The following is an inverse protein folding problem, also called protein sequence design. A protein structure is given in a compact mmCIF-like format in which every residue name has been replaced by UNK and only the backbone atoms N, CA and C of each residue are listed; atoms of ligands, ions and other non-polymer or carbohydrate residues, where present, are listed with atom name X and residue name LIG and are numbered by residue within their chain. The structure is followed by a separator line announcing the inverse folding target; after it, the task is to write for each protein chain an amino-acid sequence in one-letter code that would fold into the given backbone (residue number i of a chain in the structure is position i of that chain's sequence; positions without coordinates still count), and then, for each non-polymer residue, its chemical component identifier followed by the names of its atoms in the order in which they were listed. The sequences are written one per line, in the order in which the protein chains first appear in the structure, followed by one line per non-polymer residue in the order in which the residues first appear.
data_IF_996472801334
#
_entry.id   IF_996472801334
#
_cell.length_a   1.000
_cell.length_b   1.000
_cell.length_c   1.000
_cell.angle_alpha   90.00
_cell.angle_beta   90.00
_cell.angle_gamma   90.00
#
_symmetry.space_group_name_H-M   'P 1'
#
loop_
_entity.id
_entity.type
_entity.pdbx_description
1 polymer ?
#
# COMPACT_ATOMS: atom_id res chain seq x y z
N UNK A 1 14.11 1.10 -30.70
CA UNK A 1 14.53 0.65 -29.63
C UNK A 1 15.54 1.54 -29.32
N UNK A 2 16.22 1.77 -29.69
CA UNK A 2 18.03 2.48 -29.23
C UNK A 2 17.26 4.29 -28.65
N UNK A 3 16.26 4.52 -29.04
CA UNK A 3 15.57 6.00 -29.03
C UNK A 3 15.34 6.05 -27.10
N UNK A 4 14.75 5.16 -26.60
CA UNK A 4 13.98 4.90 -25.38
C UNK A 4 14.81 4.23 -24.43
N UNK A 5 15.96 3.31 -25.07
CA UNK A 5 17.34 3.01 -24.06
C UNK A 5 18.10 4.42 -23.97
N UNK A 6 18.23 5.30 -24.60
CA UNK A 6 19.27 6.32 -24.52
C UNK A 6 18.31 7.29 -23.62
N UNK A 7 17.38 8.05 -23.92
CA UNK A 7 16.20 8.28 -23.03
C UNK A 7 16.67 7.91 -21.24
N UNK A 8 16.52 6.69 -20.94
CA UNK A 8 16.87 5.57 -19.78
C UNK A 8 18.02 5.99 -19.65
N UNK A 9 18.99 5.78 -20.28
CA UNK A 9 19.86 6.29 -19.78
C UNK A 9 20.42 7.67 -19.53
N UNK A 10 20.45 8.69 -20.05
CA UNK A 10 20.32 9.98 -19.56
C UNK A 10 19.54 10.37 -18.20
N UNK A 11 18.36 10.00 -18.12
CA UNK A 11 17.60 9.91 -16.52
C UNK A 11 18.28 9.22 -15.42
N UNK A 12 18.59 8.28 -15.98
CA UNK A 12 19.91 7.42 -14.63
C UNK A 12 21.14 8.60 -14.49
N UNK A 13 21.68 9.00 -15.63
CA UNK A 13 22.98 9.79 -15.26
C UNK A 13 22.56 11.47 -14.79
N UNK A 14 21.15 11.66 -14.81
CA UNK A 14 20.55 13.06 -14.55
C UNK A 14 20.51 12.52 -12.84
N UNK A 15 19.76 11.66 -12.58
CA UNK A 15 19.69 11.25 -10.89
C UNK A 15 20.86 10.95 -10.26
N UNK A 16 22.00 10.34 -11.10
CA UNK A 16 22.84 10.11 -10.35
C UNK A 16 24.21 11.52 -9.76
N UNK A 17 23.87 12.23 -11.12
CA UNK A 17 24.65 13.62 -10.98
C UNK A 17 23.74 14.35 -9.64
N UNK A 18 22.39 14.15 -9.41
CA UNK A 18 21.46 14.98 -8.18
C UNK A 18 22.35 14.47 -7.03
N UNK A 19 22.31 12.98 -7.12
CA UNK A 19 22.68 12.50 -5.55
C UNK A 19 24.17 12.79 -5.00
N UNK A 20 25.30 12.95 -6.58
CA UNK A 20 26.55 13.27 -6.55
C UNK A 20 26.68 14.98 -5.51
N UNK A 21 26.01 15.50 -6.26
CA UNK A 21 25.94 17.34 -6.34
C UNK A 21 25.20 17.67 -4.33
N UNK A 22 23.95 16.01 -3.94
CA UNK A 22 23.45 16.49 -2.46
C UNK A 22 24.75 15.82 -1.10
N UNK A 23 25.65 14.80 -1.90
CA UNK A 23 26.50 14.33 -1.20
C UNK A 23 27.17 15.35 -0.79
N UNK A 24 28.03 16.42 -1.82
CA UNK A 24 28.51 17.29 -1.56
C UNK A 24 28.38 18.52 -0.64
N UNK A 25 27.17 18.48 -0.88
CA UNK A 25 25.88 19.49 -0.33
C UNK A 25 26.24 18.93 1.55
N UNK A 26 26.25 18.36 1.79
CA UNK A 26 25.90 17.22 3.04
C UNK A 26 27.19 17.38 3.82
N UNK A 27 28.17 17.13 3.24
CA UNK A 27 29.59 17.20 4.12
C UNK A 27 30.23 18.61 3.74
N UNK A 28 30.31 19.57 3.46
CA UNK A 28 30.12 21.27 2.70
C UNK A 28 29.50 21.77 4.46
N UNK A 29 28.02 21.39 4.62
CA UNK A 29 26.50 21.98 5.25
C UNK A 29 26.70 21.27 6.84
N UNK A 30 27.48 20.06 6.73
CA UNK A 30 26.88 19.17 7.79
C UNK A 30 27.20 19.96 9.79
N UNK A 31 26.45 19.85 10.39
CA UNK A 31 26.04 20.23 11.61
C UNK A 31 27.01 20.02 12.80
N UNK A 32 27.43 20.94 13.65
CA UNK A 32 28.72 20.61 14.51
C UNK A 32 27.37 20.04 15.90
N UNK A 33 28.46 19.50 16.40
CA UNK A 33 27.61 19.23 17.88
C UNK A 33 26.53 19.65 18.56
N UNK A 34 27.14 21.06 18.69
CA UNK A 34 26.62 22.19 19.61
C UNK A 34 24.92 22.13 18.42
N UNK A 35 25.54 22.73 17.43
CA UNK A 35 24.13 23.01 16.60
C UNK A 35 22.97 22.50 16.73
N UNK A 36 23.64 21.12 16.80
CA UNK A 36 22.65 19.76 16.70
C UNK A 36 21.51 19.86 18.04
N UNK A 37 22.50 20.69 19.32
CA UNK A 37 21.24 20.67 20.21
C UNK A 37 20.68 21.71 20.19
N UNK A 38 20.80 22.63 19.69
CA UNK A 38 20.73 24.42 19.68
C UNK A 38 19.72 24.61 18.57
N UNK A 39 19.83 24.35 17.82
CA UNK A 39 18.90 24.61 16.53
C UNK A 39 17.65 23.79 15.79
N UNK A 40 17.32 24.36 15.93
CA UNK A 40 15.27 23.68 15.53
C UNK A 40 15.64 22.89 14.33
N UNK A 41 14.80 21.80 14.57
CA UNK A 41 14.92 20.86 13.03
C UNK A 41 13.95 21.29 12.43
N UNK A 42 13.90 21.04 10.87
CA UNK A 42 13.03 21.37 10.39
C UNK A 42 12.67 20.11 8.99
N UNK A 43 11.64 19.97 8.53
CA UNK A 43 11.17 19.51 7.21
C UNK A 43 11.93 20.06 6.14
N UNK A 44 12.73 19.55 5.26
CA UNK A 44 13.36 20.21 3.93
C UNK A 44 11.55 19.91 3.22
N UNK A 45 12.02 21.10 1.69
CA UNK A 45 10.70 20.59 0.83
C UNK A 45 10.84 19.24 -0.02
N UNK A 46 9.28 18.22 -0.04
CA UNK A 46 9.10 17.25 -0.80
C UNK A 46 9.25 17.25 -1.99
N UNK A 47 10.03 16.44 -2.60
CA UNK A 47 10.53 16.36 -3.59
C UNK A 47 9.39 15.98 -4.60
N UNK A 48 9.43 16.91 -6.07
CA UNK A 48 7.99 16.09 -6.68
C UNK A 48 7.77 14.96 -7.33
N UNK A 49 8.97 14.11 -7.16
CA UNK A 49 8.56 12.41 -7.58
C UNK A 49 7.56 12.35 -6.25
N UNK A 50 7.90 12.39 -5.01
CA UNK A 50 7.23 11.83 -3.78
C UNK A 50 5.94 12.32 -3.78
N UNK A 51 5.13 13.61 -4.04
CA UNK A 51 4.15 14.43 -4.21
C UNK A 51 3.49 13.27 -5.05
N UNK A 52 3.78 13.12 -6.45
CA UNK A 52 3.44 12.34 -7.51
C UNK A 52 2.90 11.09 -7.63
N UNK A 53 3.58 10.41 -6.00
CA UNK A 53 3.08 8.99 -5.54
C UNK A 53 2.33 9.37 -4.54
N UNK A 54 2.12 10.53 -3.68
CA UNK A 54 0.74 10.73 -2.53
C UNK A 54 -0.31 10.64 -3.46
N UNK A 55 -0.36 11.62 -4.05
CA UNK A 55 -1.59 11.45 -5.64
C UNK A 55 -1.78 10.08 -5.98
N UNK A 56 -1.26 9.21 -6.19
CA UNK A 56 -1.26 7.79 -6.95
C UNK A 56 -2.25 7.38 -5.35
N UNK A 57 -1.50 7.46 -3.94
CA UNK A 57 -1.94 6.42 -2.98
C UNK A 57 -3.29 6.98 -3.01
N UNK A 58 -3.10 9.01 -2.66
CA UNK A 58 -5.08 9.17 -2.78
C UNK A 58 -6.05 8.80 -3.88
N UNK A 59 -5.58 8.11 -5.03
CA UNK A 59 -6.60 7.52 -5.96
C UNK A 59 -6.71 6.29 -5.75
N UNK A 60 -5.87 5.34 -5.88
CA UNK A 60 -6.06 4.10 -5.28
C UNK A 60 -6.38 4.01 -3.97
N UNK A 61 -6.62 5.15 -2.76
CA UNK A 61 -7.70 4.36 -1.77
C UNK A 61 -9.05 4.61 -2.23
N UNK A 62 -8.76 6.01 -2.98
CA UNK A 62 -10.15 6.48 -3.36
C UNK A 62 -10.99 5.28 -4.45
N UNK A 63 -10.18 4.62 -5.27
CA UNK A 63 -10.64 3.63 -5.49
C UNK A 63 -11.13 2.44 -4.51
N UNK A 64 -10.39 1.97 -3.98
CA UNK A 64 -10.79 0.74 -2.71
C UNK A 64 -11.41 0.99 -1.73
N UNK A 65 -11.68 1.90 -1.64
CA UNK A 65 -12.51 2.15 -0.53
C UNK A 65 -14.11 2.21 -1.18
N UNK A 66 -13.98 3.12 -2.44
CA UNK A 66 -15.43 3.76 -3.18
C UNK A 66 -15.96 2.68 -3.58
N UNK A 67 -15.04 1.77 -3.81
CA UNK A 67 -15.53 -0.04 -4.49
C UNK A 67 -16.43 -0.75 -3.20
N UNK A 68 -15.14 -1.22 -2.59
CA UNK A 68 -15.63 -2.03 -1.37
C UNK A 68 -16.44 -1.42 -0.81
N UNK A 69 -16.69 -0.43 -0.48
CA UNK A 69 -18.13 0.56 0.71
C UNK A 69 -19.61 -0.21 0.07
N UNK A 70 -19.47 -0.40 -1.49
CA UNK A 70 -20.86 -1.37 -2.08
C UNK A 70 -21.31 -2.63 -1.80
N UNK A 71 -20.07 -3.05 -1.97
CA UNK A 71 -20.13 -4.74 -1.76
C UNK A 71 -21.58 -5.00 -1.06
N UNK A 72 -21.36 -5.01 -0.35
CA UNK A 72 -22.56 -5.44 0.91
C UNK A 72 -23.55 -5.25 0.33
N UNK A 73 -24.36 -3.76 0.34
CA UNK A 73 -25.76 -3.44 -0.52
C UNK A 73 -25.86 -4.31 -2.12
N UNK A 74 -24.67 -4.35 -2.66
CA UNK A 74 -24.80 -4.93 -4.31
C UNK A 74 -25.32 -6.57 -4.38
N UNK A 75 -24.21 -7.05 -3.47
CA UNK A 75 -24.32 -8.56 -3.33
C UNK A 75 -25.92 -9.15 -2.56
N UNK A 76 -26.29 -8.44 -1.47
CA UNK A 76 -27.56 -8.79 -0.33
C UNK A 76 -28.43 -8.58 -1.04
N UNK A 77 -28.98 -7.13 -1.14
CA UNK A 77 -30.22 -7.16 -2.04
C UNK A 77 -30.57 -7.21 -3.56
N UNK A 78 -31.34 -7.61 -3.74
CA UNK A 78 -32.18 -8.17 -5.63
C UNK A 78 -32.16 -6.20 -5.91
N UNK A 79 -32.23 -5.67 -6.79
CA UNK A 79 -32.62 -4.78 -7.86
C UNK A 79 -34.19 -4.28 -6.88
N UNK A 80 -33.71 -2.89 -6.84
CA UNK A 80 -34.87 -2.71 -6.30
C UNK A 80 -36.05 -2.39 -7.24
N UNK A 81 -37.09 -2.81 -6.63
CA UNK A 81 -38.64 -2.26 -7.05
C UNK A 81 -39.09 -0.74 -6.89
N UNK A 82 -40.15 -0.19 -7.52
CA UNK A 82 -40.76 1.17 -7.52
C UNK A 82 -40.79 1.50 -5.68
N UNK A 83 -40.72 0.92 -4.94
CA UNK A 83 -41.57 1.43 -3.77
C UNK A 83 -39.98 0.75 -2.67
N UNK A 84 -39.07 0.46 -3.05
CA UNK A 84 -37.91 -0.37 -2.52
C UNK A 84 -36.67 1.13 -1.86
N UNK A 85 -36.71 1.11 -0.68
CA UNK A 85 -35.51 2.53 -0.39
C UNK A 85 -34.62 1.83 -0.38
N UNK A 86 -33.97 0.41 -0.49
CA UNK A 86 -32.80 -0.39 -0.43
C UNK A 86 -31.94 -0.22 -1.90
N UNK A 87 -30.95 0.05 -2.25
CA UNK A 87 -30.32 -0.09 -3.34
C UNK A 87 -29.97 -1.72 -3.42
N UNK A 88 -29.98 -2.27 -4.17
CA UNK A 88 -29.35 -3.66 -4.63
C UNK A 88 -29.37 -3.65 -6.01
N UNK A 89 -28.69 -5.16 -6.39
CA UNK A 89 -28.50 -5.94 -8.08
C UNK A 89 -28.51 -7.65 -7.67
N UNK A 90 -28.01 -8.04 -6.86
CA UNK A 90 -27.83 -10.19 -6.89
C UNK A 90 -28.67 -10.58 -5.92
N UNK A 91 -29.06 -10.19 -4.90
CA UNK A 91 -29.99 -11.19 -4.30
C UNK A 91 -29.34 -12.08 -3.57
N UNK A 92 -28.19 -12.08 -3.47
CA UNK A 92 -27.67 -13.37 -2.79
C UNK A 92 -27.66 -13.48 -1.52
N UNK A 93 -28.61 -12.35 -0.73
CA UNK A 93 -28.46 -12.31 0.93
C UNK A 93 -26.90 -12.27 1.84
N UNK A 94 -27.44 -12.02 2.89
CA UNK A 94 -26.69 -10.84 3.82
C UNK A 94 -25.04 -12.28 3.76
N UNK A 95 -25.06 -13.15 4.53
CA UNK A 95 -24.26 -14.18 4.30
C UNK A 95 -23.48 -14.40 3.32
N UNK A 96 -23.77 -14.54 1.81
CA UNK A 96 -23.44 -14.54 0.98
C UNK A 96 -22.44 -13.04 0.47
N UNK A 97 -22.74 -11.85 1.17
CA UNK A 97 -22.75 -10.39 1.03
C UNK A 97 -21.20 -10.12 1.87
N UNK A 98 -21.38 -10.24 3.14
CA UNK A 98 -20.57 -10.86 4.22
C UNK A 98 -19.15 -11.21 3.76
N UNK A 99 -19.65 -12.91 3.57
CA UNK A 99 -18.50 -13.93 2.79
C UNK A 99 -17.49 -13.22 2.03
N UNK A 100 -17.84 -12.75 1.12
CA UNK A 100 -17.48 -12.72 -0.22
C UNK A 100 -16.65 -11.49 0.09
N UNK A 101 -16.93 -10.24 0.97
CA UNK A 101 -16.21 -9.05 1.27
C UNK A 101 -15.85 -9.15 2.15
N UNK A 102 -15.73 -10.19 2.95
CA UNK A 102 -14.26 -10.41 3.80
C UNK A 102 -13.39 -11.41 2.91
N UNK A 103 -13.69 -12.16 2.23
CA UNK A 103 -12.75 -12.99 1.21
C UNK A 103 -11.86 -12.18 0.60
N UNK A 104 -12.63 -11.31 -0.02
CA UNK A 104 -11.89 -9.94 -1.34
C UNK A 104 -10.67 -9.38 -0.29
N UNK A 105 -11.35 -9.11 0.79
CA UNK A 105 -10.08 -8.17 1.63
C UNK A 105 -8.94 -8.97 2.35
N UNK A 106 -9.33 -10.31 2.90
CA UNK A 106 -8.08 -11.09 3.15
C UNK A 106 -7.16 -12.01 1.88
N UNK A 107 -7.75 -11.58 0.34
CA UNK A 107 -7.12 -11.38 -0.67
C UNK A 107 -6.26 -10.18 -0.84
N UNK A 108 -6.73 -9.17 -0.74
CA UNK A 108 -6.02 -8.18 -1.23
C UNK A 108 -5.18 -7.71 0.21
N UNK A 109 -4.65 -8.55 1.67
CA UNK A 109 -4.01 -8.44 2.85
C UNK A 109 -2.97 -9.39 2.25
N UNK A 110 -3.16 -10.92 1.57
CA UNK A 110 -2.48 -11.63 0.92
C UNK A 110 -1.18 -11.32 -0.29
N UNK A 111 -1.93 -10.67 -1.34
CA UNK A 111 -1.60 -10.37 -2.39
C UNK A 111 -0.14 -9.64 -2.53
N UNK A 112 -0.07 -8.19 -1.35
CA UNK A 112 1.10 -7.68 -0.83
C UNK A 112 2.37 -8.49 -0.58
N UNK A 113 1.79 -9.71 0.26
CA UNK A 113 3.50 -10.46 0.13
C UNK A 113 3.83 -11.16 -1.02
N UNK A 114 3.22 -11.37 -2.01
CA UNK A 114 3.48 -11.83 -3.69
C UNK A 114 4.11 -10.21 -3.98
N UNK A 115 3.34 -9.46 -4.22
CA UNK A 115 3.62 -7.90 -4.39
C UNK A 115 5.23 -7.74 -4.10
N UNK A 116 5.26 -7.87 -2.82
CA UNK A 116 7.06 -7.26 -2.34
C UNK A 116 7.85 -8.10 -3.13
N UNK A 117 7.33 -9.49 -3.17
CA UNK A 117 8.74 -10.87 -3.54
C UNK A 117 8.76 -10.18 -4.85
N UNK A 118 7.48 -10.17 -5.79
CA UNK A 118 8.43 -9.50 -7.21
C UNK A 118 8.83 -8.73 -7.70
N UNK A 119 8.89 -7.33 -6.67
CA UNK A 119 9.35 -6.36 -6.51
C UNK A 119 10.87 -6.02 -6.32
N UNK A 120 11.03 -6.77 -5.13
CA UNK A 120 12.84 -7.44 -4.96
C UNK A 120 13.04 -7.89 -5.23
N UNK A 121 12.37 -9.02 -6.55
CA UNK A 121 13.37 -9.69 -7.33
C UNK A 121 13.70 -9.87 -8.54
N UNK A 122 12.37 -9.29 -9.09
CA UNK A 122 12.76 -9.70 -10.63
C UNK A 122 12.21 -8.45 -11.59
N UNK A 123 11.44 -7.61 -10.90
CA UNK A 123 11.17 -6.02 -12.23
C UNK A 123 11.46 -5.03 -11.38
N UNK A 124 11.66 -4.79 -9.69
CA UNK A 124 11.54 -3.78 -8.94
C UNK A 124 10.30 -3.02 -8.56
N UNK A 125 10.77 -1.69 -7.91
CA UNK A 125 9.48 -1.32 -7.35
C UNK A 125 8.40 -0.66 -8.76
N UNK A 126 9.01 0.08 -8.54
CA UNK A 126 8.21 0.93 -10.32
C UNK A 126 7.35 0.22 -10.96
N UNK A 127 8.39 -0.94 -11.61
CA UNK A 127 7.73 -1.73 -12.91
C UNK A 127 6.26 -2.55 -12.11
N UNK A 128 6.60 -3.04 -10.97
CA UNK A 128 5.59 -4.11 -10.08
C UNK A 128 4.34 -2.96 -9.90
N UNK A 129 4.76 -1.71 -9.45
CA UNK A 129 3.76 -1.36 -9.28
C UNK A 129 2.74 -0.76 -10.44
N UNK A 130 3.34 -0.45 -11.71
CA UNK A 130 2.69 -0.07 -12.67
C UNK A 130 1.67 -1.24 -13.47
N UNK A 131 2.66 -2.36 -13.81
CA UNK A 131 1.41 -3.74 -13.47
C UNK A 131 0.62 -4.05 -12.56
N UNK A 132 1.34 -3.58 -11.96
CA UNK A 132 -0.09 -3.88 -10.31
C UNK A 132 -1.66 -2.88 -10.70
N UNK A 133 -0.94 -1.50 -10.91
CA UNK A 133 -1.91 -0.68 -11.13
C UNK A 133 -2.91 -1.37 -12.69
N UNK A 134 -2.12 -1.66 -13.66
CA UNK A 134 -2.70 -2.04 -14.95
C UNK A 134 -3.87 -3.16 -14.70
N UNK A 135 -3.39 -3.99 -13.94
CA UNK A 135 -4.12 -5.30 -13.34
C UNK A 135 -5.50 -4.90 -12.67
N UNK A 136 -4.67 -3.93 -11.59
CA UNK A 136 -6.43 -3.07 -10.26
C UNK A 136 -7.41 -2.54 -11.82
N UNK A 137 -7.09 -1.82 -12.45
CA UNK A 137 -7.65 -1.57 -13.77
C UNK A 137 -8.53 -2.19 -14.56
N UNK A 138 -7.62 -3.29 -15.24
CA UNK A 138 -8.77 -4.69 -15.91
C UNK A 138 -9.66 -5.03 -14.63
N UNK A 139 -9.26 -5.22 -13.40
CA UNK A 139 -10.41 -5.59 -12.22
C UNK A 139 -11.40 -4.42 -12.35
N UNK A 140 -11.19 -2.97 -12.02
CA UNK A 140 -12.00 -2.42 -12.62
C UNK A 140 -13.29 -1.92 -13.84
N UNK A 141 -12.94 -2.18 -14.79
CA UNK A 141 -13.43 -2.56 -15.90
C UNK A 141 -14.09 -3.74 -15.94
N UNK A 142 -13.76 -4.72 -15.18
CA UNK A 142 -14.60 -6.17 -15.52
C UNK A 142 -15.57 -5.48 -14.28
N UNK A 143 -15.78 -5.11 -13.35
CA UNK A 143 -16.31 -4.68 -12.41
C UNK A 143 -17.25 -3.78 -12.92
N UNK A 144 -16.99 -2.50 -13.72
CA UNK A 144 -18.22 -1.85 -13.96
C UNK A 144 -19.17 -2.32 -15.42
N UNK A 145 -18.21 -3.62 -16.40
CA UNK A 145 -19.00 -3.79 -17.24
C UNK A 145 -20.04 -4.98 -17.03
N UNK A 146 -19.27 -5.78 -15.29
CA UNK A 146 -20.36 -6.62 -14.58
C UNK A 146 -22.07 -6.00 -14.49
N UNK A 147 -21.39 -4.80 -14.01
CA UNK A 147 -22.61 -4.18 -12.72
C UNK A 147 -23.41 -3.19 -13.79
N UNK A 148 -23.36 -3.47 -15.51
CA UNK A 148 -24.28 -2.97 -16.07
C UNK A 148 -25.41 -3.32 -16.38
N UNK A 149 -26.81 -2.42 -15.71
CA UNK A 149 -28.62 -3.19 -16.43
C UNK A 149 -28.32 -3.98 -17.27
N UNK A 150 -27.54 -4.38 -18.58
CA UNK A 150 -27.30 -5.44 -19.37
C UNK A 150 -27.24 -6.23 -18.56
N UNK A 151 -25.74 -6.28 -18.00
CA UNK A 151 -25.13 -7.61 -17.25
C UNK A 151 -25.91 -8.19 -15.95
N UNK A 152 -26.49 -7.29 -15.46
CA UNK A 152 -27.19 -7.83 -14.66
C UNK A 152 -28.95 -8.65 -15.22
N UNK A 153 -29.51 -8.01 -15.96
CA UNK A 153 -30.49 -8.86 -16.69
C UNK A 153 -29.76 -10.22 -17.20
N UNK A 154 -28.73 -10.27 -17.67
CA UNK A 154 -28.23 -11.71 -18.11
C UNK A 154 -27.38 -12.76 -17.43
N UNK A 155 -28.03 -12.18 -16.04
CA UNK A 155 -27.11 -13.01 -14.77
C UNK A 155 -25.44 -12.99 -14.92
N UNK A 156 -24.91 -12.23 -15.69
CA UNK A 156 -23.13 -12.32 -15.68
C UNK A 156 -22.81 -11.56 -14.39
N UNK A 157 -23.55 -10.81 -13.83
CA UNK A 157 -23.07 -9.75 -12.53
C UNK A 157 -22.45 -10.38 -11.81
N UNK A 158 -22.98 -11.72 -11.43
CA UNK A 158 -22.14 -12.66 -9.98
C UNK A 158 -21.03 -13.32 -10.44
N UNK A 159 -20.58 -13.67 -11.57
CA UNK A 159 -19.60 -13.88 -11.92
C UNK A 159 -18.63 -13.15 -12.49
N UNK A 160 -18.72 -12.26 -13.07
CA UNK A 160 -17.67 -10.80 -13.19
C UNK A 160 -17.56 -10.39 -11.89
N UNK A 161 -18.29 -9.74 -10.74
CA UNK A 161 -17.49 -9.88 -9.55
C UNK A 161 -16.41 -10.41 -9.11
N UNK A 162 -16.93 -12.20 -8.87
CA UNK A 162 -16.30 -12.99 -8.57
C UNK A 162 -14.71 -12.48 -9.06
N UNK A 163 -14.82 -12.51 -10.34
CA UNK A 163 -13.75 -12.28 -11.50
C UNK A 163 -12.94 -11.00 -11.36
N UNK A 164 -14.27 -10.01 -11.10
CA UNK A 164 -12.98 -8.72 -10.39
C UNK A 164 -12.33 -8.59 -9.41
N UNK A 165 -13.39 -9.05 -8.79
CA UNK A 165 -12.51 -9.28 -6.88
C UNK A 165 -11.07 -9.90 -6.91
N UNK A 166 -11.12 -10.87 -7.57
CA UNK A 166 -9.89 -11.86 -7.57
C UNK A 166 -8.53 -10.92 -8.32
N UNK A 167 -9.16 -10.37 -9.63
CA UNK A 167 -7.88 -9.26 -10.68
C UNK A 167 -7.61 -8.39 -9.43
N UNK A 168 -8.68 -7.29 -9.02
CA UNK A 168 -8.67 -6.28 -8.14
C UNK A 168 -8.02 -6.56 -6.84
N UNK A 169 -7.83 -7.89 -6.41
CA UNK A 169 -6.66 -8.22 -5.30
C UNK A 169 -5.98 -8.13 -5.49
N UNK A 170 -5.37 -8.68 -6.50
CA UNK A 170 -4.07 -9.23 -7.34
C UNK A 170 -3.11 -7.98 -7.36
N UNK A 171 -3.98 -7.13 -8.24
CA UNK A 171 -3.63 -5.47 -8.74
C UNK A 171 -3.32 -4.30 -7.37
N UNK A 172 -4.01 -4.74 -6.21
CA UNK A 172 -4.02 -4.26 -5.19
C UNK A 172 -2.89 -4.34 -4.26
N UNK A 173 -2.36 -5.93 -4.34
CA UNK A 173 -1.31 -6.17 -3.32
C UNK A 173 -0.20 -5.70 -4.35
N UNK A 174 0.30 -5.32 -5.35
CA UNK A 174 1.28 -5.26 -6.13
C UNK A 174 1.54 -3.41 -5.99
N UNK A 175 0.37 -2.81 -5.18
CA UNK A 175 0.71 -1.20 -5.65
C UNK A 175 1.15 -0.98 -3.99
N UNK A 176 -0.20 -1.84 -3.44
CA UNK A 176 0.12 -1.67 -1.51
C UNK A 176 1.42 -1.56 -0.80
N UNK A 177 2.53 -2.25 -1.52
CA UNK A 177 3.73 -3.73 -1.30
C UNK A 177 4.78 -2.47 -1.53
N UNK A 178 4.45 -1.70 -2.38
CA UNK A 178 5.42 -0.70 -3.34
C UNK A 178 5.42 0.21 -3.48
N UNK A 179 4.17 1.17 -2.90
CA UNK A 179 3.93 2.62 -3.06
C UNK A 179 4.37 3.37 -1.99
N UNK A 180 4.32 2.97 -0.53
CA UNK A 180 5.20 3.74 0.26
C UNK A 180 6.43 3.55 0.37
N UNK A 181 7.36 2.45 -0.07
CA UNK A 181 8.80 2.39 -0.13
C UNK A 181 9.13 3.04 -1.18
N UNK A 182 8.79 3.23 -2.45
CA UNK A 182 8.78 4.00 -3.80
C UNK A 182 9.05 5.49 -3.25
N UNK A 183 8.14 6.00 -2.29
CA UNK A 183 7.99 7.41 -1.77
C UNK A 183 8.93 7.74 -0.80
N UNK A 184 9.23 6.68 -0.06
CA UNK A 184 10.21 7.21 1.10
C UNK A 184 11.45 7.33 0.43
N UNK A 185 11.92 6.55 -0.93
CA UNK A 185 13.11 6.27 -1.52
C UNK A 185 13.50 7.75 -2.72
N UNK A 186 12.31 8.72 -3.22
CA UNK A 186 12.15 10.07 -3.49
C UNK A 186 13.04 10.52 -2.38
N UNK A 187 13.74 10.01 -1.59
CA UNK A 187 14.50 11.30 -0.51
C UNK A 187 15.32 11.09 0.01
N UNK A 188 16.70 11.40 -0.97
CA UNK A 188 17.86 10.66 -0.74
C UNK A 188 18.93 11.14 0.24
N UNK A 189 18.35 12.36 1.06
CA UNK A 189 19.30 12.91 1.99
C UNK A 189 19.70 11.67 3.25
N UNK A 190 20.60 11.41 3.52
CA UNK A 190 20.63 10.48 4.71
C UNK A 190 20.84 11.17 5.98
N UNK A 191 21.87 12.23 5.97
CA UNK A 191 22.67 13.46 7.09
C UNK A 191 21.57 14.66 7.15
N UNK A 192 21.57 15.23 8.41
CA UNK A 192 21.28 16.10 8.74
C UNK A 192 22.00 17.56 8.45
N UNK A 193 21.49 18.80 7.68
CA UNK A 193 22.31 19.87 7.15
C UNK A 193 21.56 20.84 7.77
N UNK A 194 22.83 21.88 8.00
CA UNK A 194 22.67 23.67 8.47
C UNK A 194 21.90 24.27 7.17
N UNK A 195 21.14 24.83 7.24
CA UNK A 195 20.55 25.50 5.96
C UNK A 195 19.98 27.19 6.82
N UNK A 196 20.44 28.33 6.31
CA UNK A 196 19.84 29.58 6.54
C UNK A 196 18.76 29.79 5.94
N UNK A 197 17.53 29.72 6.79
CA UNK A 197 16.08 30.27 5.74
C UNK A 197 15.63 31.59 7.07
N UNK A 198 15.27 32.64 5.92
CA UNK A 198 15.25 33.11 6.48
C UNK A 198 15.81 34.34 7.40
N UNK A 199 17.35 34.64 7.40
CA UNK A 199 17.96 34.77 8.13
C UNK A 199 18.17 33.85 9.89
N UNK A 200 17.23 32.84 9.24
CA UNK A 200 17.89 31.81 10.88
C UNK A 200 18.34 30.37 10.58
N UNK A 201 19.60 30.28 10.61
CA UNK A 201 20.16 28.86 10.85
C UNK A 201 19.39 27.67 11.29
N UNK A 202 19.06 27.02 10.51
CA UNK A 202 17.71 25.90 10.78
C UNK A 202 18.85 24.85 10.03
N UNK A 203 18.13 23.44 11.19
CA UNK A 203 19.00 22.12 10.61
C UNK A 203 17.75 21.51 9.78
N UNK A 204 18.13 21.16 8.66
CA UNK A 204 17.59 20.20 7.66
C UNK A 204 17.40 18.33 8.18
N UNK A 205 16.15 18.03 8.64
CA UNK A 205 16.73 17.04 9.48
C UNK A 205 15.98 15.92 8.40
N UNK A 206 16.26 14.88 7.73
CA UNK A 206 16.00 13.66 7.08
C UNK A 206 14.62 13.36 7.42
N UNK A 207 14.94 12.50 9.40
CA UNK A 207 13.94 11.97 9.73
C UNK A 207 12.62 13.07 9.89
N UNK A 208 12.81 14.36 10.01
CA UNK A 208 11.39 14.86 10.24
C UNK A 208 10.67 14.98 8.65
N UNK A 209 11.92 15.12 7.65
CA UNK A 209 11.17 15.63 6.44
C UNK A 209 10.49 13.51 5.60
N UNK A 210 11.04 12.74 6.17
CA UNK A 210 10.51 11.55 5.88
C UNK A 210 9.08 11.28 6.81
N UNK A 211 9.04 11.99 7.91
CA UNK A 211 8.22 11.91 8.82
C UNK A 211 6.73 12.84 8.10
N UNK A 212 7.60 14.29 7.61
CA UNK A 212 6.22 14.71 6.72
C UNK A 212 5.73 14.41 5.69
N UNK A 213 6.52 13.56 4.95
CA UNK A 213 5.84 12.90 3.72
C UNK A 213 4.99 11.90 4.04
N UNK A 214 5.56 11.08 5.26
CA UNK A 214 4.36 10.09 5.95
C UNK A 214 3.11 10.71 6.08
N UNK A 215 2.91 12.14 6.77
CA UNK A 215 1.87 12.53 7.16
C UNK A 215 0.98 13.14 6.17
N UNK A 216 1.63 13.49 4.83
CA UNK A 216 0.42 13.62 3.98
C UNK A 216 0.40 12.45 3.13
N UNK A 217 1.45 11.36 3.49
CA UNK A 217 0.33 10.12 2.82
C UNK A 217 -0.92 9.47 3.71
N UNK A 218 -0.77 9.80 4.67
CA UNK A 218 -2.11 9.48 5.31
C UNK A 218 -2.59 10.40 5.45
N UNK A 219 -3.00 11.76 4.97
CA UNK A 219 -3.41 12.78 4.39
C UNK A 219 -4.54 12.19 3.61
N UNK A 220 -3.52 11.52 2.67
CA UNK A 220 -4.18 11.00 0.90
C UNK A 220 -4.66 9.71 1.40
N UNK A 221 -4.57 9.17 2.14
CA UNK A 221 -5.20 7.90 2.45
C UNK A 221 -6.58 8.69 3.49
N UNK A 222 -6.75 9.24 4.04
CA UNK A 222 -8.10 9.39 5.21
C UNK A 222 -8.81 10.73 3.74
N UNK A 223 -8.38 11.22 2.87
CA UNK A 223 -9.14 12.14 2.01
C UNK A 223 -9.66 11.28 1.16
N UNK A 224 -8.93 10.09 0.47
CA UNK A 224 -9.69 8.78 0.00
C UNK A 224 -10.59 8.25 0.19
N UNK A 225 -10.23 7.88 1.31
CA UNK A 225 -11.58 7.16 2.21
C UNK A 225 -13.01 8.10 2.30
N UNK A 226 -12.83 9.63 2.18
CA UNK A 226 -13.95 10.30 1.65
C UNK A 226 -14.89 10.05 0.41
N UNK A 227 -14.33 8.93 -0.34
CA UNK A 227 -15.04 7.97 -1.20
C UNK A 227 -15.81 7.40 -1.07
N UNK A 228 -16.02 6.79 0.00
CA UNK A 228 -17.30 6.20 0.51
C UNK A 228 -18.96 7.01 0.46
N UNK A 229 -18.68 8.04 0.94
CA UNK A 229 -19.88 8.85 1.01
C UNK A 229 -20.24 9.41 -0.57
N UNK A 230 -19.15 9.64 -1.58
CA UNK A 230 -19.69 9.68 -2.87
C UNK A 230 -20.33 8.65 -3.13
N UNK A 231 -19.83 7.55 -3.35
CA UNK A 231 -20.18 6.49 -3.81
C UNK A 231 -21.73 5.96 -3.49
N UNK A 232 -21.75 6.32 -2.26
CA UNK A 232 -23.15 5.51 -2.02
C UNK A 232 -24.07 6.21 -2.08
N UNK A 233 -23.86 7.35 -2.14
CA UNK A 233 -24.74 8.37 -2.89
C UNK A 233 -25.35 7.81 -4.50
N UNK A 234 -24.25 7.69 -4.95
CA UNK A 234 -24.19 7.26 -6.41
C UNK A 234 -24.84 6.19 -6.42
N UNK A 235 -25.14 5.30 -5.35
CA UNK A 235 -25.42 3.87 -5.50
C UNK A 235 -27.20 3.93 -5.24
N UNK A 236 -27.06 4.59 -3.84
CA UNK A 236 -28.70 5.22 -3.80
C UNK A 236 -29.46 5.92 -4.95
N UNK A 237 -29.06 7.08 -5.60
CA UNK A 237 -30.04 7.82 -6.49
C UNK A 237 -29.58 7.30 -7.82
N UNK A 238 -28.43 6.42 -8.03
CA UNK A 238 -28.64 6.28 -9.54
C UNK A 238 -28.39 4.53 -9.62
N UNK A 239 -26.93 4.45 -10.03
CA UNK A 239 -26.99 3.05 -10.13
C UNK A 239 -25.63 2.15 -9.85
N UNK A 240 -25.14 1.03 -9.79
CA UNK A 240 -23.66 0.46 -9.14
C UNK A 240 -22.90 0.55 -10.34
N UNK A 241 -23.35 0.38 -11.17
CA UNK A 241 -22.14 0.88 -12.59
C UNK A 241 -21.31 2.00 -12.48
N UNK A 242 -22.89 3.16 -12.14
CA UNK A 242 -22.08 4.27 -12.56
C UNK A 242 -21.15 4.71 -11.31
N UNK A 243 -21.29 3.59 -9.78
CA UNK A 243 -20.74 3.62 -8.43
C UNK A 243 -19.49 3.56 -8.73
N UNK A 244 -19.36 2.28 -9.29
CA UNK A 244 -17.57 2.14 -9.94
C UNK A 244 -17.58 2.39 -10.58
N UNK A 245 -17.47 3.07 -11.85
CA UNK A 245 -16.91 3.66 -12.92
C UNK A 245 -16.27 5.02 -11.73
N UNK A 246 -17.28 5.76 -11.46
CA UNK A 246 -16.08 6.55 -10.61
C UNK A 246 -14.73 6.29 -10.00
N UNK A 247 -14.60 5.43 -9.04
CA UNK A 247 -13.64 5.09 -8.67
C UNK A 247 -12.71 4.58 -10.27
N UNK A 248 -13.24 3.75 -10.90
CA UNK A 248 -12.38 3.36 -12.35
C UNK A 248 -11.61 5.18 -12.86
N UNK A 249 -12.22 5.76 -13.07
CA UNK A 249 -11.64 7.13 -13.41
C UNK A 249 -11.27 7.85 -12.72
N UNK A 250 -11.34 7.91 -11.45
CA UNK A 250 -9.80 8.45 -9.95
C UNK A 250 -8.82 7.64 -10.73
N UNK A 251 -8.94 6.51 -10.40
CA UNK A 251 -7.56 5.31 -10.50
C UNK A 251 -7.01 5.85 -12.09
N UNK A 252 -7.55 5.72 -13.08
CA UNK A 252 -7.14 6.36 -14.47
C UNK A 252 -6.30 7.35 -14.06
N UNK A 253 -6.52 8.27 -13.29
CA UNK A 253 -5.63 9.57 -12.95
C UNK A 253 -4.35 8.97 -12.19
N UNK A 254 -4.88 8.10 -11.17
CA UNK A 254 -3.05 7.16 -10.86
C UNK A 254 -2.27 7.09 -11.90
N UNK A 255 -2.74 6.00 -13.06
CA UNK A 255 -1.76 5.58 -13.89
C UNK A 255 -1.42 6.32 -14.78
N UNK A 256 -2.19 7.76 -15.05
CA UNK A 256 -1.33 8.83 -15.71
C UNK A 256 -0.24 9.83 -15.03
N UNK A 257 -0.66 9.53 -13.40
CA UNK A 257 0.63 10.33 -13.22
C UNK A 257 1.57 9.38 -12.95
N UNK A 258 1.46 8.59 -12.92
CA UNK A 258 3.03 7.64 -12.74
C UNK A 258 3.52 7.06 -14.15
N UNK A 259 3.06 7.71 -14.88
CA UNK A 259 3.30 7.51 -16.43
C UNK A 259 3.77 9.13 -16.82
N UNK A 260 3.31 10.23 -16.64
CA UNK A 260 4.18 11.25 -16.49
C UNK A 260 5.61 11.58 -15.61
N UNK A 261 5.04 11.17 -14.18
CA UNK A 261 6.57 11.26 -13.67
C UNK A 261 7.62 9.98 -13.50
N UNK A 262 7.47 9.24 -14.64
CA UNK A 262 7.93 7.63 -15.06
C UNK A 262 9.89 7.90 -14.79
N UNK A 263 10.25 9.01 -15.64
CA UNK A 263 11.34 9.91 -15.61
C UNK A 263 12.01 10.36 -14.38
N UNK A 264 11.29 10.95 -13.42
CA UNK A 264 11.32 11.56 -12.37
C UNK A 264 11.52 10.83 -10.90
N UNK A 265 11.48 9.60 -11.19
CA UNK A 265 11.79 8.68 -10.12
C UNK A 265 12.79 8.19 -9.96
N UNK A 266 13.12 8.18 -8.56
CA UNK A 266 14.50 7.05 -8.37
C UNK A 266 14.31 5.99 -8.44
N UNK A 267 15.09 4.85 -9.13
CA UNK A 267 14.57 3.68 -9.09
C UNK A 267 15.56 2.62 -8.70
N UNK A 268 15.84 2.27 -7.47
CA UNK A 268 16.49 1.12 -7.20
C UNK A 268 16.23 -0.32 -7.64
N UNK A 269 17.61 -0.80 -8.17
CA UNK A 269 17.91 -1.82 -8.04
C UNK A 269 18.01 -2.95 -7.70
N UNK A 270 16.73 -4.10 -8.00
CA UNK A 270 16.29 -4.69 -7.15
C UNK A 270 17.65 -5.48 -6.01
N UNK A 271 17.11 -5.72 -5.05
CA UNK A 271 18.43 -5.91 -3.82
C UNK A 271 18.19 -7.28 -3.32
N UNK A 272 17.38 -8.70 -3.61
CA UNK A 272 17.29 -9.27 -2.97
C UNK A 272 15.77 -9.28 -2.34
N UNK A 273 15.03 -10.72 -1.92
CA UNK A 273 14.05 -10.34 -1.18
C UNK A 273 14.13 -10.54 0.14
N UNK A 274 14.28 -9.55 1.35
CA UNK A 274 14.17 -10.15 2.66
C UNK A 274 13.29 -11.29 3.04
N UNK A 275 12.40 -10.98 2.76
CA UNK A 275 10.83 -12.02 2.61
C UNK A 275 11.30 -13.66 2.86
N UNK A 276 11.99 -14.08 1.56
CA UNK A 276 12.62 -14.91 1.01
C UNK A 276 14.12 -15.52 1.92
N UNK A 277 14.77 -14.37 2.30
CA UNK A 277 15.71 -14.85 3.40
C UNK A 277 15.28 -14.84 4.44
N UNK A 278 14.40 -14.61 5.15
CA UNK A 278 13.63 -14.65 6.55
C UNK A 278 12.94 -15.78 6.56
N UNK A 279 12.36 -16.29 5.70
CA UNK A 279 11.88 -18.05 5.81
C UNK A 279 12.90 -18.70 5.31
N UNK A 280 13.90 -18.38 4.64
CA UNK A 280 14.98 -19.64 4.46
C UNK A 280 15.94 -19.65 5.92
N UNK A 281 16.20 -18.49 6.37
CA UNK A 281 16.38 -18.52 8.04
C UNK A 281 15.69 -19.60 8.88
N UNK A 282 14.46 -18.67 9.07
CA UNK A 282 13.54 -19.48 9.79
C UNK A 282 13.31 -21.05 9.84
N UNK A 283 12.97 -21.76 8.08
CA UNK A 283 13.05 -23.02 7.91
C UNK A 283 14.59 -23.71 8.68
N UNK A 284 15.81 -23.00 8.08
CA UNK A 284 16.98 -24.02 8.57
C UNK A 284 16.76 -23.62 9.85
N UNK A 285 16.49 -22.68 10.66
CA UNK A 285 16.61 -22.68 12.15
C UNK A 285 15.75 -23.77 13.03
N UNK A 286 14.32 -24.07 12.30
CA UNK A 286 13.92 -25.08 12.58
C UNK A 286 13.72 -26.45 12.72
N UNK A 287 14.76 -26.78 11.37
CA UNK A 287 15.02 -27.89 10.52
C UNK A 287 16.29 -28.44 11.51
N UNK A 288 17.49 -27.32 11.80
CA UNK A 288 18.38 -27.36 13.29
C UNK A 288 17.96 -27.85 14.39
N UNK A 289 16.99 -27.14 14.82
CA UNK A 289 16.23 -27.04 16.46
C UNK A 289 15.71 -28.83 16.47
N UNK A 290 15.40 -29.52 15.02
CA UNK A 290 14.71 -30.85 14.83
C UNK A 290 15.53 -31.37 15.34
N UNK A 291 16.52 -31.17 14.37
CA UNK A 291 18.02 -32.36 14.45
C UNK A 291 18.87 -32.46 15.45
N UNK A 292 19.03 -31.24 16.43
CA UNK A 292 19.91 -31.26 17.18
C UNK A 292 19.05 -31.73 18.41
N UNK A 293 17.82 -31.62 18.41
CA UNK A 293 16.99 -32.48 20.10
C UNK A 293 17.22 -30.88 21.06
N UNK A 294 16.52 -31.29 22.11
CA UNK A 294 16.72 -30.78 23.37
C UNK A 294 17.94 -30.83 24.21
N UNK A 295 19.34 -30.92 23.43
CA UNK A 295 20.68 -31.08 23.85
C UNK A 295 21.27 -29.95 23.78
N UNK A 296 20.92 -28.61 23.29
CA UNK A 296 21.64 -27.65 22.75
C UNK A 296 20.65 -26.66 23.81
N UNK A 297 21.33 -25.83 24.69
CA UNK A 297 20.44 -24.84 25.80
C UNK A 297 20.59 -23.22 25.36
N UNK A 298 20.35 -23.27 23.84
CA UNK A 298 20.19 -21.69 23.44
C UNK A 298 19.01 -20.98 23.88
N UNK A 299 19.26 -19.98 24.35
CA UNK A 299 17.60 -18.93 24.57
C UNK A 299 16.69 -18.95 23.67
N UNK A 300 16.86 -19.09 22.30
CA UNK A 300 17.06 -17.99 21.15
C UNK A 300 16.50 -19.28 19.79
N UNK A 301 15.76 -19.86 19.54
CA UNK A 301 15.91 -20.77 18.45
C UNK A 301 16.54 -20.33 17.30
N UNK A 302 16.22 -19.02 16.80
CA UNK A 302 16.53 -18.05 15.66
C UNK A 302 18.12 -18.04 15.91
N UNK A 303 19.01 -18.55 17.04
CA UNK A 303 20.77 -18.67 17.00
C UNK A 303 20.98 -20.04 16.57
N UNK A 304 20.38 -20.91 16.24
CA UNK A 304 20.74 -22.00 15.64
C UNK A 304 21.01 -21.57 14.05
N UNK A 305 20.57 -20.81 13.64
CA UNK A 305 20.84 -20.33 12.30
C UNK A 305 22.12 -19.46 11.78
N UNK A 306 22.99 -18.86 12.96
CA UNK A 306 24.00 -18.24 13.08
C UNK A 306 25.05 -18.85 12.37
N UNK A 307 25.27 -20.62 12.76
CA UNK A 307 26.48 -21.26 12.89
C UNK A 307 26.48 -21.81 11.68
N UNK A 308 25.65 -21.31 10.63
CA UNK A 308 25.33 -22.24 9.37
C UNK A 308 25.60 -21.55 8.04
N UNK A 309 24.99 -20.16 8.29
CA UNK A 309 25.01 -19.27 7.54
C UNK A 309 26.45 -19.14 7.06
N UNK A 310 27.69 -19.53 7.79
CA UNK A 310 29.47 -19.37 7.20
C UNK A 310 29.51 -20.52 6.71
N UNK A 311 29.65 -19.90 5.12
CA UNK A 311 30.42 -21.21 4.11
C UNK A 311 31.76 -21.38 4.73
N UNK A 312 31.84 -22.75 4.51
CA UNK A 312 33.15 -23.85 4.52
C UNK A 312 34.19 -23.06 3.78
N UNK A 313 35.27 -22.04 4.26
CA UNK A 313 36.83 -22.13 3.82
C UNK A 313 36.98 -20.18 3.31
N UNK A 314 38.12 -20.22 3.35
CA UNK A 314 39.26 -18.68 4.15
C UNK A 314 38.58 -17.20 3.11
N UNK A 315 38.12 -16.22 3.03
CA UNK A 315 38.84 -15.13 2.67
C UNK A 315 38.09 -13.57 3.45
N UNK A 316 39.31 -12.62 3.24
CA UNK A 316 39.24 -11.30 4.03
C UNK A 316 37.62 -11.13 3.97
N UNK A 317 37.15 -11.35 2.69
CA UNK A 317 35.34 -10.32 2.31
C UNK A 317 34.35 -10.95 3.24
N UNK A 318 34.93 -12.33 3.79
CA UNK A 318 33.59 -12.63 4.54
C UNK A 318 33.51 -12.22 6.03
N UNK A 319 34.27 -11.62 6.19
CA UNK A 319 34.35 -11.10 8.16
C UNK A 319 32.94 -10.43 7.85
N UNK A 320 33.06 -9.55 6.40
CA UNK A 320 31.66 -8.42 6.64
C UNK A 320 30.32 -8.86 6.04
N UNK A 321 30.31 -10.23 5.68
CA UNK A 321 29.28 -10.92 5.35
C UNK A 321 28.62 -11.74 6.24
N UNK A 322 29.63 -12.07 6.84
CA UNK A 322 29.23 -13.02 8.18
C UNK A 322 28.67 -11.67 9.42
N UNK A 323 29.43 -10.63 9.65
CA UNK A 323 28.70 -9.36 10.73
C UNK A 323 27.32 -9.18 9.98
N UNK A 324 27.12 -9.05 8.69
CA UNK A 324 25.67 -8.95 8.21
C UNK A 324 24.57 -9.72 8.31
N UNK A 325 25.08 -11.69 8.41
CA UNK A 325 24.30 -12.62 8.14
C UNK A 325 24.05 -12.52 9.50
N UNK A 326 24.63 -12.34 10.67
CA UNK A 326 24.56 -12.08 12.07
C UNK A 326 23.39 -11.51 12.74
N UNK A 327 23.55 -9.93 11.92
CA UNK A 327 23.00 -8.22 12.40
C UNK A 327 21.75 -8.83 11.83
N UNK A 328 21.64 -9.67 10.54
CA UNK A 328 20.13 -9.64 9.94
C UNK A 328 19.48 -10.76 11.13
N UNK A 329 19.92 -11.47 11.22
CA UNK A 329 19.68 -12.64 12.43
C UNK A 329 18.96 -11.91 13.80
N UNK A 330 19.73 -11.16 14.23
CA UNK A 330 19.27 -9.96 15.34
C UNK A 330 18.19 -9.43 14.85
N UNK A 331 18.26 -9.07 13.65
CA UNK A 331 17.17 -7.62 13.12
C UNK A 331 15.73 -8.84 13.04
N UNK A 332 15.98 -9.25 12.46
CA UNK A 332 15.02 -10.74 12.45
C UNK A 332 14.14 -11.04 13.66
N UNK A 333 14.91 -11.22 14.79
CA UNK A 333 14.74 -11.65 16.23
C UNK A 333 13.81 -10.66 16.74
N UNK A 334 14.18 -9.37 16.40
CA UNK A 334 13.84 -7.90 16.88
C UNK A 334 12.39 -7.80 16.45
N UNK A 335 12.08 -7.82 14.66
CA UNK A 335 10.90 -7.78 14.30
C UNK A 335 10.00 -8.99 14.87
N UNK A 336 10.61 -10.08 14.77
CA UNK A 336 9.30 -11.74 15.27
C UNK A 336 8.90 -11.03 17.22
N UNK A 337 9.53 -10.56 17.75
CA UNK A 337 9.49 -9.67 18.78
C UNK A 337 8.37 -8.90 18.71
N UNK A 338 8.45 -7.77 17.88
CA UNK A 338 7.44 -6.87 17.59
C UNK A 338 6.36 -7.44 16.97
N UNK A 339 6.34 -8.20 16.36
CA UNK A 339 5.53 -8.85 15.83
C UNK A 339 4.44 -9.80 16.90
N UNK A 340 4.78 -10.13 17.66
CA UNK A 340 4.01 -10.64 19.29
C UNK A 340 2.78 -9.68 19.26
N UNK A 341 2.78 -8.21 19.41
CA UNK A 341 1.67 -7.34 19.47
C UNK A 341 0.47 -7.75 18.46
N UNK A 342 1.37 -8.09 17.57
CA UNK A 342 -0.19 -8.13 16.41
C UNK A 342 -0.65 -9.58 16.87
N UNK A 343 -0.27 -10.19 17.74
CA UNK A 343 -1.31 -11.45 18.05
C UNK A 343 -2.99 -11.36 19.08
N UNK A 344 -2.94 -9.67 19.16
CA UNK A 344 -3.96 -9.22 19.45
C UNK A 344 -5.07 -8.32 18.77
N UNK A 345 -4.42 -8.67 17.09
CA UNK A 345 -5.15 -8.15 16.14
C UNK A 345 -6.40 -8.45 15.67
N UNK A 346 -6.78 -10.15 15.63
CA UNK A 346 -7.48 -10.83 15.22
C UNK A 346 -8.77 -10.44 16.25
N UNK A 347 -8.35 -9.86 17.49
CA UNK A 347 -9.80 -9.52 18.36
C UNK A 347 -10.00 -7.83 17.93
N UNK A 348 -9.61 -7.18 17.55
CA UNK A 348 -9.54 -5.52 17.31
C UNK A 348 -10.07 -5.72 15.76
N UNK A 349 -9.89 -6.82 14.93
CA UNK A 349 -10.45 -6.85 13.53
C UNK A 349 -11.71 -7.84 13.66
N UNK A 350 -11.91 -8.60 14.56
CA UNK A 350 -13.36 -9.29 14.83
C UNK A 350 -14.16 -8.54 15.23
N UNK A 351 -13.94 -7.07 16.21
CA UNK A 351 -14.88 -5.98 16.45
C UNK A 351 -15.17 -5.52 15.27
N UNK A 352 -14.25 -4.72 14.82
CA UNK A 352 -14.08 -3.59 13.88
C UNK A 352 -14.86 -4.30 12.31
N UNK A 353 -14.59 -5.23 12.02
CA UNK A 353 -15.48 -5.69 10.76
C UNK A 353 -16.88 -5.87 11.22
N UNK A 354 -17.06 -5.42 12.04
CA UNK A 354 -18.50 -5.85 12.43
C UNK A 354 -19.51 -3.82 11.44
N UNK A 355 -18.60 -2.90 12.21
CA UNK A 355 -18.95 -1.64 11.23
C UNK A 355 -19.09 -1.78 9.75
N UNK A 356 -18.55 -2.66 8.79
CA UNK A 356 -18.57 -2.31 7.53
C UNK A 356 -19.27 -3.37 6.80
N UNK A 357 -19.80 -4.58 7.76
CA UNK A 357 -20.47 -5.67 7.34
C UNK A 357 -22.61 -5.60 8.04
N UNK A 358 -22.28 -5.86 9.36
CA UNK A 358 -23.42 -5.94 9.99
C UNK A 358 -23.98 -4.70 10.25
N UNK A 359 -23.30 -3.85 10.71
CA UNK A 359 -24.06 -2.46 10.96
C UNK A 359 -25.06 -2.00 9.57
N UNK A 360 -24.46 -2.23 8.44
CA UNK A 360 -24.62 -1.66 6.71
C UNK A 360 -25.89 -2.85 6.86
N UNK A 361 -26.15 -3.85 7.23
CA UNK A 361 -27.28 -4.70 7.21
C UNK A 361 -28.22 -3.81 7.80
N UNK A 362 -27.85 -3.49 8.98
CA UNK A 362 -28.69 -3.60 9.84
C UNK A 362 -29.24 -1.87 9.67
N UNK A 363 -28.57 -1.25 9.22
CA UNK A 363 -28.80 0.48 8.71
C UNK A 363 -30.02 0.03 7.83
N UNK A 364 -29.84 -0.72 6.81
CA UNK A 364 -30.85 -1.53 5.72
C UNK A 364 -32.62 -1.70 6.76
N UNK A 365 -32.22 -2.61 7.65
CA UNK A 365 -33.81 -2.69 8.21
C UNK A 365 -33.85 -1.26 9.56
N UNK A 366 -33.55 -0.61 9.70
CA UNK A 366 -34.00 0.64 10.84
C UNK A 366 -34.93 1.52 9.59
N UNK A 367 -36.38 1.67 10.48
CA UNK A 367 -36.87 2.39 9.90
C UNK A 367 -36.47 4.35 10.75
N UNK A 368 -35.75 4.51 10.07
CA UNK A 368 -35.86 5.93 10.00
C UNK A 368 -36.80 6.51 9.71
N UNK A 369 -38.18 7.42 10.43
CA UNK A 369 -38.93 7.82 10.13
C UNK A 369 -38.33 8.98 9.20
N UNK A 370 -39.49 10.35 9.22
CA UNK A 370 -38.76 11.35 8.55
C UNK A 370 -37.41 12.26 8.80
N UNK A 371 -36.89 11.24 9.27
CA UNK A 371 -35.50 12.04 9.62
C UNK A 371 -34.93 11.55 8.38
N UNK A 372 -35.07 12.37 6.92
CA UNK A 372 -34.13 12.53 5.96
C UNK A 372 -33.60 13.65 5.80
N UNK A 373 -31.98 13.66 6.69
CA UNK A 373 -31.24 14.83 5.94
C UNK A 373 -31.47 15.14 4.77
N UNK A 374 -32.39 15.80 4.38
CA UNK A 374 -32.83 16.12 2.77
C UNK A 374 -31.39 16.88 2.76
N UNK A 375 -30.96 16.36 1.41
CA UNK A 375 -29.58 16.87 0.77
C UNK A 375 -30.06 18.14 -0.05
N UNK A 376 -31.68 18.56 0.45
CA UNK A 376 -32.02 20.20 -0.56
C UNK A 376 -30.68 21.16 0.56
N UNK A 377 -30.18 20.75 1.72
CA UNK A 377 -28.74 21.81 2.18
C UNK A 377 -27.79 21.81 1.47
N UNK A 378 -27.68 20.63 0.53
CA UNK A 378 -26.27 21.12 -0.44
C UNK A 378 -26.93 21.48 -1.50
N UNK A 379 -28.58 21.88 -1.61
CA UNK A 379 -28.67 22.85 -2.92
C UNK A 379 -28.77 24.34 -2.79
N UNK A 380 -28.67 24.63 -1.57
CA UNK A 380 -28.61 26.18 -1.26
C UNK A 380 -27.24 26.97 -0.75
N UNK A 381 -26.42 26.52 -1.28
CA UNK A 381 -25.26 26.96 -0.83
C UNK A 381 -24.23 27.21 -2.21
#
# INVERSE_FOLDING_TARGET
MSMIEDIELSAERFAEAKVIEQIEDTYENAPTTEELTTLKHISDHIPLPARLIIVCEFCERFAFIGLSGLFQNYIQFPVPGPNDKQSGALGRGQRTATLLTTFFRFLCYLTPIIGAILADQFWGKYKTIFLACVTYMIGLLVLVLSSTPFAIRVGLAFSGLIVAMIILSLGTGGVKSNVSPLMAEQYTRTKPIVKEIRGEKKIIDPKVTVQSMFNWFYWAINLGALSAIVTTNIEKYHSFWLAYLLPMVVFAGSIAVLIVGRHQYIRKVPSGSLIIRACRVITRATQMRWRLGKQDNRRDFLDYAKEDLSPIVHDDNQTVMKSDNNQFVEDLKRALSACRVFAFYPFYWICYNQLVSNMISQAAQMNVGKFVISVEIFKTC
#
